data_IF_113835946436
#
_entry.id   IF_113835946436
#
_cell.length_a   1.000
_cell.length_b   1.000
_cell.length_c   1.000
_cell.angle_alpha   90.00
_cell.angle_beta   90.00
_cell.angle_gamma   90.00
#
_symmetry.space_group_name_H-M   'P 1'
#
loop_
_entity.id
_entity.type
_entity.pdbx_description
1 polymer ?
#
# COMPACT_ATOMS: atom_id res chain seq x y z
N UNK A 1 -5.44 -59.70 -17.65
CA UNK A 1 -4.84 -58.45 -16.84
C UNK A 1 -4.53 -57.12 -16.97
N UNK A 2 -5.71 -56.38 -16.87
CA UNK A 2 -5.93 -55.41 -16.26
C UNK A 2 -5.49 -54.79 -15.82
N UNK A 3 -4.00 -53.88 -16.40
CA UNK A 3 -3.07 -52.66 -15.47
C UNK A 3 -4.52 -51.40 -15.80
N UNK A 4 -4.54 -51.14 -14.47
CA UNK A 4 -5.30 -49.60 -14.32
C UNK A 4 -4.02 -48.60 -14.06
N UNK A 5 -3.44 -47.86 -14.94
CA UNK A 5 -2.74 -46.49 -14.62
C UNK A 5 -3.49 -45.80 -14.10
N UNK A 6 -3.31 -45.50 -12.63
CA UNK A 6 -3.48 -44.22 -11.63
C UNK A 6 -3.18 -43.25 -12.27
N UNK A 7 -3.36 -42.21 -13.17
CA UNK A 7 -2.82 -40.75 -13.31
C UNK A 7 -3.21 -39.77 -12.06
N UNK A 8 -1.81 -39.43 -11.07
CA UNK A 8 -2.00 -38.85 -10.47
C UNK A 8 -2.12 -36.97 -11.01
N UNK A 9 -3.28 -36.40 -10.71
CA UNK A 9 -3.40 -35.35 -11.10
C UNK A 9 -2.73 -34.50 -10.85
N UNK A 10 -1.70 -33.96 -11.16
CA UNK A 10 -0.85 -32.52 -9.94
C UNK A 10 -1.65 -30.99 -10.29
N UNK A 11 -2.36 -30.67 -9.57
CA UNK A 11 -3.24 -29.49 -9.05
C UNK A 11 -1.62 -28.92 -9.16
N UNK A 12 -1.50 -28.07 -10.09
CA UNK A 12 -0.56 -27.29 -10.39
C UNK A 12 -1.02 -25.55 -10.09
N UNK A 13 -1.47 -25.08 -8.55
CA UNK A 13 -1.47 -24.25 -8.19
C UNK A 13 -0.89 -23.47 -8.97
N UNK A 14 -1.42 -22.30 -9.35
CA UNK A 14 -0.88 -20.86 -10.68
C UNK A 14 -0.78 -20.04 -10.27
N UNK A 15 0.13 -19.57 -8.95
CA UNK A 15 -0.10 -18.39 -8.34
C UNK A 15 -0.36 -17.49 -9.37
N UNK A 16 -1.00 -16.74 -9.52
CA UNK A 16 -1.62 -15.29 -10.58
C UNK A 16 -0.75 -13.87 -9.68
N UNK A 17 -0.01 -13.50 -10.08
CA UNK A 17 0.90 -12.79 -10.36
C UNK A 17 -0.38 -11.48 -10.24
N UNK A 18 -0.17 -10.31 -9.30
CA UNK A 18 -0.76 -9.50 -9.52
C UNK A 18 -0.81 -8.56 -10.61
N UNK A 19 -1.16 -8.36 -11.85
CA UNK A 19 -0.60 -7.09 -12.70
C UNK A 19 -2.06 -6.05 -12.49
N UNK A 20 -1.97 -5.00 -12.74
CA UNK A 20 -2.87 -3.72 -12.42
C UNK A 20 -4.33 -3.81 -13.82
N UNK A 21 -4.43 -5.48 -13.92
CA UNK A 21 -5.23 -5.67 -14.96
C UNK A 21 -5.51 -6.80 -14.69
N UNK A 22 -6.82 -7.80 -15.15
CA UNK A 22 -7.19 -9.05 -14.65
C UNK A 22 -6.30 -10.02 -15.10
N UNK A 23 -5.90 -10.84 -15.02
CA UNK A 23 -4.71 -12.03 -15.85
C UNK A 23 -5.62 -12.92 -16.46
N UNK A 24 -6.67 -13.47 -15.62
CA UNK A 24 -7.68 -14.07 -16.10
C UNK A 24 -8.59 -14.00 -17.92
N UNK A 25 -8.21 -12.97 -17.68
CA UNK A 25 -8.50 -12.02 -18.91
C UNK A 25 -7.65 -11.19 -20.20
N UNK A 26 -6.36 -12.14 -19.65
CA UNK A 26 -5.12 -11.69 -20.20
C UNK A 26 -5.37 -12.71 -22.26
N UNK A 27 -5.55 -11.86 -23.19
CA UNK A 27 -5.51 -11.61 -24.61
C UNK A 27 -4.59 -12.12 -25.16
N UNK A 28 -3.84 -11.22 -24.77
CA UNK A 28 -2.48 -10.98 -26.12
C UNK A 28 -1.26 -11.93 -25.03
N UNK A 29 -0.37 -12.19 -26.20
CA UNK A 29 0.92 -12.88 -26.01
C UNK A 29 1.42 -11.93 -24.88
N UNK A 30 2.10 -10.51 -24.60
CA UNK A 30 2.46 -9.80 -23.60
C UNK A 30 1.86 -9.61 -22.37
N UNK A 31 -0.03 -9.76 -22.61
CA UNK A 31 -0.41 -9.75 -21.12
C UNK A 31 -0.38 -10.86 -20.68
N UNK A 32 0.06 -11.86 -21.29
CA UNK A 32 0.30 -13.31 -20.78
C UNK A 32 1.44 -13.40 -20.39
N UNK A 33 2.34 -12.74 -20.75
CA UNK A 33 4.01 -12.49 -20.46
C UNK A 33 3.97 -12.43 -19.19
N UNK A 34 3.35 -10.74 -19.28
CA UNK A 34 3.24 -10.06 -17.61
C UNK A 34 2.54 -10.46 -16.84
N UNK A 35 1.90 -11.30 -16.97
CA UNK A 35 0.86 -11.94 -16.18
C UNK A 35 1.62 -13.31 -15.69
N UNK A 36 2.50 -14.11 -16.17
CA UNK A 36 3.02 -15.18 -16.03
C UNK A 36 5.00 -14.90 -15.36
N UNK A 37 5.29 -13.04 -15.02
CA UNK A 37 6.82 -13.13 -14.97
C UNK A 37 6.38 -12.45 -13.47
N UNK A 38 6.75 -12.50 -12.59
CA UNK A 38 7.25 -11.57 -11.25
C UNK A 38 7.27 -9.96 -11.36
N UNK A 39 8.48 -9.84 -12.34
CA UNK A 39 9.20 -8.38 -12.31
C UNK A 39 8.15 -7.64 -13.17
N UNK A 40 7.60 -8.46 -14.44
CA UNK A 40 6.65 -7.67 -15.12
C UNK A 40 5.30 -7.13 -15.07
N UNK A 41 4.76 -8.32 -13.43
CA UNK A 41 3.83 -7.38 -13.02
C UNK A 41 3.76 -6.66 -12.36
N UNK A 42 4.81 -6.60 -11.13
CA UNK A 42 5.44 -5.88 -10.49
C UNK A 42 5.59 -4.16 -11.26
N UNK A 43 6.01 -4.13 -12.71
CA UNK A 43 6.43 -2.75 -13.24
C UNK A 43 5.27 -2.48 -13.88
N UNK A 44 4.32 -3.06 -14.10
CA UNK A 44 2.98 -2.90 -14.32
C UNK A 44 2.17 -2.36 -13.62
N UNK A 45 2.49 -2.76 -12.60
CA UNK A 45 1.45 -2.06 -10.94
C UNK A 45 2.13 -0.78 -10.97
N UNK A 46 3.28 -0.60 -11.04
CA UNK A 46 4.21 1.27 -10.26
C UNK A 46 3.92 1.64 -11.55
N UNK A 47 4.12 1.20 -12.76
CA UNK A 47 3.30 1.78 -14.44
C UNK A 47 2.32 2.43 -13.87
N UNK A 48 0.80 1.92 -13.45
CA UNK A 48 -0.50 2.35 -13.35
C UNK A 48 -0.77 2.96 -12.43
N UNK A 49 0.68 3.37 -11.44
CA UNK A 49 0.68 4.55 -10.64
C UNK A 49 0.48 5.82 -11.38
N UNK A 50 2.01 6.00 -11.78
CA UNK A 50 2.29 7.08 -12.80
C UNK A 50 1.25 7.25 -13.73
N UNK A 51 0.91 6.16 -14.45
CA UNK A 51 -0.59 6.63 -15.41
C UNK A 51 -1.23 7.21 -14.45
N UNK A 52 -1.69 6.69 -13.58
CA UNK A 52 -2.99 7.71 -12.54
C UNK A 52 -2.77 8.88 -12.51
N UNK A 53 -1.34 9.22 -11.92
CA UNK A 53 -0.86 10.75 -11.70
C UNK A 53 -1.41 11.75 -13.10
N UNK A 54 -0.87 10.98 -13.84
CA UNK A 54 -0.46 11.70 -15.30
C UNK A 54 -2.09 11.54 -15.67
N UNK A 55 -2.75 10.85 -15.47
CA UNK A 55 -4.29 10.81 -15.94
C UNK A 55 -5.26 12.52 -14.69
N UNK A 56 -4.41 12.15 -13.85
CA UNK A 56 -5.61 13.30 -13.05
C UNK A 56 -5.27 14.54 -13.28
N UNK A 57 -3.69 15.04 -13.55
CA UNK A 57 -2.75 15.84 -13.68
C UNK A 57 -3.73 16.57 -14.84
N UNK A 58 -3.87 15.62 -15.78
CA UNK A 58 -4.30 16.08 -17.43
C UNK A 58 -5.73 16.43 -17.56
N UNK A 59 -6.27 16.02 -16.28
CA UNK A 59 -8.30 15.68 -16.13
C UNK A 59 -8.80 14.74 -17.26
N UNK A 60 -7.75 13.24 -17.66
CA UNK A 60 -7.95 12.54 -18.40
C UNK A 60 -8.32 12.77 -20.29
N UNK A 61 -7.78 13.81 -20.27
CA UNK A 61 -8.15 14.85 -21.65
C UNK A 61 -8.08 13.94 -22.88
N UNK A 62 -8.92 14.28 -24.10
CA UNK A 62 -8.50 13.09 -25.51
C UNK A 62 -7.25 12.92 -25.58
N UNK A 63 -6.61 13.77 -25.75
CA UNK A 63 -4.63 13.91 -26.18
C UNK A 63 -4.25 12.93 -25.31
N UNK A 64 -4.32 13.24 -24.09
CA UNK A 64 -3.94 12.03 -22.85
C UNK A 64 -4.40 10.61 -23.12
N UNK A 65 -5.70 10.18 -23.03
CA UNK A 65 -5.95 9.27 -23.76
C UNK A 65 -6.07 8.58 -24.75
N UNK A 66 -5.53 9.25 -26.10
CA UNK A 66 -4.74 9.05 -27.31
C UNK A 66 -2.97 8.71 -27.39
N UNK A 67 -2.36 9.79 -26.57
CA UNK A 67 -0.96 9.15 -25.63
C UNK A 67 -1.11 7.66 -25.40
N UNK A 68 -1.51 7.62 -23.96
CA UNK A 68 -2.00 6.25 -22.91
C UNK A 68 -2.60 4.90 -24.56
N UNK A 69 -3.13 5.15 -25.35
CA UNK A 69 -3.41 4.53 -26.67
C UNK A 69 -2.57 4.34 -27.63
N UNK A 70 -1.81 4.89 -27.55
CA UNK A 70 -0.69 4.86 -28.47
C UNK A 70 0.82 3.78 -28.25
N UNK A 71 1.13 4.58 -26.89
CA UNK A 71 2.14 3.93 -25.53
C UNK A 71 1.73 2.28 -25.97
N UNK A 72 0.26 1.61 -25.76
CA UNK A 72 0.14 0.35 -25.42
C UNK A 72 0.01 -0.23 -26.80
N UNK A 73 -0.33 0.39 -27.74
CA UNK A 73 -0.18 -0.27 -29.01
C UNK A 73 1.48 -0.60 -29.27
N UNK A 74 2.37 0.25 -29.20
CA UNK A 74 3.86 0.60 -29.33
C UNK A 74 4.31 -0.85 -28.23
N UNK A 75 3.77 -1.08 -27.13
CA UNK A 75 4.24 -2.36 -26.06
C UNK A 75 3.73 -3.79 -27.09
N UNK A 76 2.38 -3.75 -27.46
CA UNK A 76 1.78 -4.73 -27.64
C UNK A 76 2.41 -5.67 -29.22
N UNK A 77 3.07 -4.08 -30.06
CA UNK A 77 3.35 -4.68 -31.43
C UNK A 77 5.01 -5.12 -31.62
N UNK A 78 5.61 -4.26 -30.36
CA UNK A 78 7.26 -4.35 -30.70
C UNK A 78 7.69 -5.11 -29.07
N UNK A 79 6.98 -5.52 -27.99
CA UNK A 79 7.51 -6.51 -27.40
C UNK A 79 6.67 -8.22 -27.14
N UNK A 80 8.10 -8.97 -26.98
CA UNK A 80 7.90 -10.10 -27.16
C UNK A 80 8.47 -10.47 -26.52
N UNK A 81 9.66 -10.11 -25.19
CA UNK A 81 10.50 -10.55 -24.62
C UNK A 81 10.50 -9.71 -23.29
N UNK A 82 10.56 -9.91 -21.85
CA UNK A 82 10.86 -9.57 -20.65
C UNK A 82 11.50 -8.73 -20.57
N UNK A 83 12.94 -8.82 -20.98
CA UNK A 83 14.10 -7.66 -21.22
C UNK A 83 13.04 -5.86 -22.17
N UNK A 84 12.39 -6.77 -23.36
CA UNK A 84 11.44 -5.59 -24.57
C UNK A 84 10.62 -4.80 -22.92
N UNK A 85 9.81 -5.23 -22.53
CA UNK A 85 9.40 -5.37 -21.75
C UNK A 85 9.41 -4.39 -20.45
N UNK A 86 10.44 -4.87 -19.30
CA UNK A 86 11.34 -3.66 -18.56
C UNK A 86 11.48 -2.41 -19.28
N UNK A 87 12.21 -2.53 -20.33
CA UNK A 87 12.60 -1.18 -20.91
C UNK A 87 11.43 -0.49 -21.76
N UNK A 88 10.64 -0.74 -21.75
CA UNK A 88 8.82 -0.16 -22.34
C UNK A 88 8.25 -0.03 -20.92
N UNK A 89 8.69 -0.61 -20.22
CA UNK A 89 8.23 0.13 -18.32
C UNK A 89 8.42 1.39 -17.80
N UNK A 90 9.77 1.48 -17.88
CA UNK A 90 10.98 2.35 -17.56
C UNK A 90 10.58 3.50 -18.26
N UNK A 91 10.59 3.57 -19.63
CA UNK A 91 10.48 4.90 -20.77
C UNK A 91 9.03 5.48 -20.15
N UNK A 92 7.92 4.36 -20.22
CA UNK A 92 6.49 4.68 -19.70
C UNK A 92 6.34 5.46 -18.33
N UNK A 93 6.90 5.10 -17.71
CA UNK A 93 7.63 5.43 -15.79
C UNK A 93 7.78 6.89 -16.49
N UNK A 94 8.73 6.74 -17.08
CA UNK A 94 9.46 8.53 -17.25
C UNK A 94 8.37 9.32 -18.07
N UNK A 95 7.85 9.00 -19.05
CA UNK A 95 6.73 9.77 -19.93
C UNK A 95 5.71 10.00 -18.77
N UNK A 96 4.72 8.86 -18.17
CA UNK A 96 4.02 10.06 -17.04
C UNK A 96 4.20 10.72 -15.76
N UNK A 97 5.55 10.51 -15.63
CA UNK A 97 5.85 11.18 -14.33
C UNK A 97 6.38 12.56 -14.98
N UNK A 98 7.36 12.45 -16.51
CA UNK A 98 7.40 14.19 -17.15
C UNK A 98 5.97 14.92 -17.11
N UNK A 99 4.57 13.85 -17.48
CA UNK A 99 3.37 14.46 -17.60
C UNK A 99 2.84 14.94 -16.47
N UNK A 100 3.15 14.46 -15.59
CA UNK A 100 2.75 14.61 -13.53
C UNK A 100 3.47 16.39 -13.62
N UNK A 101 4.76 15.84 -13.55
CA UNK A 101 5.80 17.42 -12.47
C UNK A 101 5.40 18.77 -13.28
N UNK A 102 5.23 18.22 -14.92
CA UNK A 102 5.27 19.71 -15.62
C UNK A 102 3.76 20.63 -15.45
N UNK A 103 3.31 19.80 -15.01
CA UNK A 103 1.60 20.68 -14.45
C UNK A 103 1.41 21.04 -12.89
N UNK A 104 2.71 20.79 -11.83
CA UNK A 104 2.71 20.86 -10.62
C UNK A 104 3.34 22.05 -10.56
N UNK A 105 3.21 23.25 -10.87
CA UNK A 105 3.28 24.68 -10.72
C UNK A 105 2.82 25.37 -9.72
N UNK A 106 1.89 24.93 -8.66
CA UNK A 106 1.23 25.51 -8.00
C UNK A 106 1.71 25.42 -6.24
N UNK A 107 2.37 26.61 -6.02
CA UNK A 107 3.06 26.58 -4.57
C UNK A 107 2.51 26.24 -3.24
N UNK A 108 1.50 26.71 -3.37
CA UNK A 108 0.55 26.81 -2.07
C UNK A 108 -0.04 25.19 -1.51
N UNK A 109 0.72 23.84 -2.60
CA UNK A 109 0.24 22.71 -2.44
C UNK A 109 1.41 22.05 -1.37
N UNK A 110 2.33 22.65 -0.44
CA UNK A 110 3.40 22.23 -0.53
C UNK A 110 3.59 21.35 1.20
N UNK A 111 3.86 20.27 1.28
CA UNK A 111 3.84 19.37 2.74
C UNK A 111 4.98 19.41 2.91
N UNK A 112 5.62 18.51 4.37
CA UNK A 112 6.50 18.13 4.69
C UNK A 112 6.18 16.53 4.88
N UNK A 113 7.63 15.89 4.53
CA UNK A 113 7.21 14.16 5.53
C UNK A 113 7.32 14.76 6.59
N UNK A 114 6.49 13.60 7.27
CA UNK A 114 6.28 13.61 8.77
C UNK A 114 5.71 14.16 9.79
N UNK A 115 5.12 15.25 8.61
CA UNK A 115 4.16 16.60 9.60
C UNK A 115 3.10 16.14 9.42
N UNK A 116 1.35 16.24 10.51
CA UNK A 116 0.25 15.82 10.28
C UNK A 116 -0.17 17.03 8.84
N UNK A 117 -1.15 16.39 8.50
CA UNK A 117 -1.90 17.29 7.31
C UNK A 117 -3.32 16.86 6.72
N UNK A 118 -3.88 18.02 6.84
CA UNK A 118 -5.59 17.31 6.02
C UNK A 118 -5.69 17.48 4.83
N UNK A 119 -5.96 16.23 4.31
CA UNK A 119 -5.77 16.11 2.30
C UNK A 119 -7.14 16.04 2.15
N UNK A 120 -7.73 16.57 0.81
CA UNK A 120 -9.25 16.50 0.45
C UNK A 120 -9.08 15.66 -0.71
N UNK A 121 -9.58 14.61 -1.29
CA UNK A 121 -9.61 13.60 -2.12
C UNK A 121 -10.92 12.50 -2.14
N UNK A 122 -11.18 11.76 -3.22
CA UNK A 122 -11.92 10.57 -3.17
C UNK A 122 -11.48 9.61 -2.71
N UNK A 123 -12.07 8.61 -2.00
CA UNK A 123 -11.50 7.22 -0.79
C UNK A 123 -11.94 6.45 -2.85
N UNK A 124 -10.81 5.65 -3.01
CA UNK A 124 -10.67 4.78 -3.89
C UNK A 124 -10.00 3.41 -3.60
N UNK A 125 -10.62 2.27 -3.88
CA UNK A 125 -10.30 0.93 -3.92
C UNK A 125 -9.36 0.96 -5.71
N UNK A 126 -7.72 0.92 -6.02
CA UNK A 126 -7.28 1.09 -7.17
C UNK A 126 -7.46 -0.54 -7.60
N UNK A 127 -7.24 -0.64 -9.30
CA UNK A 127 -7.20 -1.52 -10.11
C UNK A 127 -6.49 -2.82 -9.13
N UNK A 128 -5.00 -2.16 -9.29
CA UNK A 128 -4.11 -2.60 -8.47
C UNK A 128 -4.17 -3.42 -6.73
N UNK A 129 -5.32 -3.02 -6.72
CA UNK A 129 -5.99 -3.69 -5.07
C UNK A 129 -5.96 -2.93 -3.65
N UNK A 130 -4.86 -2.15 -4.22
CA UNK A 130 -4.62 -0.78 -2.77
C UNK A 130 -5.76 -0.34 -2.19
N UNK A 131 -6.03 0.32 -1.23
CA UNK A 131 -6.64 1.71 -0.73
C UNK A 131 -5.94 2.82 -1.24
N UNK A 132 -6.75 4.07 -1.26
CA UNK A 132 -5.91 5.23 -2.23
C UNK A 132 -6.79 6.21 -1.74
N UNK A 133 -6.22 7.56 -1.73
CA UNK A 133 -6.62 8.85 -2.07
C UNK A 133 -6.55 9.46 -2.77
N UNK A 134 -7.39 9.75 -3.96
CA UNK A 134 -7.36 10.62 -5.58
C UNK A 134 -7.54 12.09 -4.67
N UNK A 135 -6.32 12.94 -4.85
CA UNK A 135 -6.20 14.37 -4.55
C UNK A 135 -7.19 14.88 -5.30
N UNK A 136 -7.91 16.09 -4.69
CA UNK A 136 -8.68 16.92 -5.56
C UNK A 136 -7.80 18.12 -5.87
N UNK A 137 -6.63 18.05 -5.40
CA UNK A 137 -5.71 19.17 -5.53
C UNK A 137 -4.13 18.48 -5.81
N UNK A 138 -3.46 18.66 -6.86
CA UNK A 138 -1.62 18.37 -6.82
C UNK A 138 -0.85 18.58 -5.35
N UNK A 139 -0.15 18.32 -5.12
CA UNK A 139 1.10 18.44 -4.24
C UNK A 139 2.41 18.02 -4.52
N UNK A 140 2.80 18.65 -3.85
CA UNK A 140 4.46 18.42 -3.83
C UNK A 140 4.59 18.13 -2.19
N UNK A 141 5.47 17.09 -1.61
CA UNK A 141 6.11 16.69 -0.58
C UNK A 141 7.48 16.65 -0.55
N UNK A 142 8.29 17.36 0.82
CA UNK A 142 9.72 17.42 0.47
C UNK A 142 9.56 16.93 1.94
N UNK A 143 11.27 16.55 2.24
CA UNK A 143 12.02 16.22 3.42
C UNK A 143 11.86 17.07 3.98
N UNK A 144 12.10 17.41 5.39
CA UNK A 144 12.45 18.33 6.28
C UNK A 144 13.74 18.87 6.42
N UNK A 145 13.49 20.48 6.91
CA UNK A 145 14.82 21.01 6.67
C UNK A 145 16.04 20.43 7.86
N UNK A 146 17.07 20.24 7.11
CA UNK A 146 18.48 19.92 7.33
C UNK A 146 18.66 18.05 7.51
N UNK A 147 17.20 17.61 5.79
CA UNK A 147 17.30 16.25 6.00
C UNK A 147 18.07 15.90 4.71
N UNK A 148 18.87 15.26 4.53
CA UNK A 148 20.30 14.74 3.30
C UNK A 148 19.34 14.59 2.21
N UNK A 149 18.86 14.53 1.13
CA UNK A 149 17.89 14.50 -0.14
C UNK A 149 18.42 13.49 -0.69
N UNK A 150 17.56 12.52 -0.09
CA UNK A 150 17.54 11.13 -1.65
C UNK A 150 17.19 9.79 -0.58
N UNK A 151 16.74 8.61 -1.20
CA UNK A 151 16.26 7.53 -0.53
C UNK A 151 15.12 7.83 0.13
N UNK A 152 14.76 7.95 1.22
CA UNK A 152 13.40 8.41 1.92
C UNK A 152 13.10 9.63 1.88
N UNK A 153 14.06 10.65 1.26
CA UNK A 153 14.29 11.57 1.45
C UNK A 153 13.68 12.78 0.24
N UNK A 154 13.60 11.46 -0.52
CA UNK A 154 13.21 12.18 -2.25
C UNK A 154 12.17 12.94 -2.52
N UNK A 155 12.26 14.60 -2.97
CA UNK A 155 11.19 15.43 -2.63
C UNK A 155 10.23 14.63 -3.68
N UNK A 156 9.03 14.28 -3.91
CA UNK A 156 8.04 14.27 -4.36
C UNK A 156 6.98 15.42 -5.22
N UNK A 157 7.08 15.49 -6.61
CA UNK A 157 5.95 16.27 -7.08
C UNK A 157 4.59 15.86 -7.92
N UNK A 158 3.88 16.82 -8.07
CA UNK A 158 2.32 16.27 -8.60
C UNK A 158 2.08 15.12 -8.16
N UNK A 159 1.88 14.79 -6.86
CA UNK A 159 1.16 13.61 -6.69
C UNK A 159 -0.51 14.01 -6.28
N UNK A 160 -0.77 13.28 -7.16
CA UNK A 160 -2.67 12.99 -7.50
C UNK A 160 -2.97 12.18 -6.87
N UNK A 161 -2.33 10.83 -6.36
CA UNK A 161 -2.87 9.86 -5.58
C UNK A 161 -1.96 9.05 -4.46
N UNK A 162 -2.22 8.91 -3.50
CA UNK A 162 -1.36 8.42 -2.29
C UNK A 162 -2.41 6.93 -1.78
N UNK A 163 -1.52 6.29 -1.97
CA UNK A 163 -2.28 4.64 -0.95
C UNK A 163 -1.67 5.17 0.39
N UNK A 164 -3.31 4.82 1.28
CA UNK A 164 -3.73 5.01 2.12
C UNK A 164 -2.99 3.93 3.35
N UNK A 165 -2.13 4.09 4.12
CA UNK A 165 -1.41 2.84 5.19
C UNK A 165 -2.58 2.91 6.57
N UNK A 166 -3.42 2.39 6.14
CA UNK A 166 -4.29 2.16 7.78
C UNK A 166 -4.22 1.22 8.78
N UNK A 167 -3.58 1.69 9.72
CA UNK A 167 -3.67 0.96 10.74
C UNK A 167 -4.43 -0.02 11.38
N UNK A 168 -5.77 0.53 11.64
CA UNK A 168 -6.77 -0.02 12.29
C UNK A 168 -8.37 -0.40 11.63
N UNK A 169 -9.44 -1.33 12.33
CA UNK A 169 -10.14 -1.68 11.73
C UNK A 169 -11.00 -0.27 11.50
N UNK A 170 -11.18 0.15 12.55
CA UNK A 170 -12.12 1.88 12.24
C UNK A 170 -11.87 2.28 11.27
N UNK A 171 -10.30 2.79 10.34
CA UNK A 171 -9.97 3.09 9.25
C UNK A 171 -10.61 2.75 8.16
N UNK A 172 -10.68 0.77 8.43
CA UNK A 172 -10.98 0.50 6.99
C UNK A 172 -12.10 0.30 6.85
N UNK A 173 -13.61 0.54 7.83
CA UNK A 173 -14.80 0.18 8.10
C UNK A 173 -15.20 1.36 7.47
N UNK A 174 -14.17 2.62 8.01
CA UNK A 174 -14.74 3.66 6.95
C UNK A 174 -14.32 3.99 5.24
N UNK A 175 -13.23 3.10 5.56
CA UNK A 175 -12.97 3.51 4.01
C UNK A 175 -13.82 2.53 3.31
N UNK A 176 -13.95 1.15 3.69
CA UNK A 176 -14.96 0.35 3.15
C UNK A 176 -16.63 0.98 3.03
N UNK A 177 -16.87 1.82 3.72
CA UNK A 177 -18.16 2.30 3.55
C UNK A 177 -18.29 3.20 2.85
N UNK A 178 -17.18 4.38 2.85
CA UNK A 178 -17.17 5.81 1.96
C UNK A 178 -16.48 5.25 0.92
N UNK A 179 -15.77 4.64 0.40
CA UNK A 179 -15.20 4.43 -1.23
C UNK A 179 -15.96 4.89 -2.13
N UNK A 180 -15.46 5.65 -3.14
CA UNK A 180 -16.12 6.50 -3.95
C UNK A 180 -16.52 7.81 -3.38
N UNK A 181 -16.21 8.17 -2.39
CA UNK A 181 -16.93 9.39 -1.60
C UNK A 181 -15.76 10.16 -1.41
N UNK A 182 -15.99 11.46 -1.17
CA UNK A 182 -14.77 12.36 -1.00
C UNK A 182 -15.04 12.49 1.02
N UNK A 183 -13.57 12.32 1.17
CA UNK A 183 -13.13 12.72 2.20
C UNK A 183 -12.11 13.41 2.70
N UNK A 184 -12.10 14.00 3.85
CA UNK A 184 -10.30 15.08 4.04
C UNK A 184 -10.12 13.55 5.09
N UNK A 185 -8.97 13.13 4.86
CA UNK A 185 -7.80 12.52 5.61
C UNK A 185 -7.05 13.16 5.85
N UNK A 186 -6.78 12.89 7.29
CA UNK A 186 -5.62 13.36 8.10
C UNK A 186 -4.15 12.39 8.00
N UNK A 187 -3.16 12.64 7.67
CA UNK A 187 -1.71 11.70 6.94
C UNK A 187 -0.56 12.56 7.86
N UNK A 188 0.42 11.27 8.14
CA UNK A 188 1.37 11.40 8.35
C UNK A 188 1.55 11.20 6.76
N UNK A 189 2.38 12.05 5.99
CA UNK A 189 3.39 11.83 4.63
C UNK A 189 4.64 11.38 4.60
N UNK A 190 4.62 10.38 3.99
CA UNK A 190 6.36 9.20 3.74
C UNK A 190 6.37 8.96 2.16
N UNK A 191 8.01 9.22 2.14
CA UNK A 191 8.28 8.71 0.62
C UNK A 191 8.11 7.25 0.66
N UNK A 192 7.99 6.59 -0.71
CA UNK A 192 7.96 5.47 -0.75
C UNK A 192 9.23 4.93 -1.51
N UNK A 193 9.93 4.22 -0.83
CA UNK A 193 11.38 3.92 -1.40
C UNK A 193 10.87 1.89 -1.67
N UNK A 194 10.00 1.49 -1.16
CA UNK A 194 10.05 -0.05 -1.18
C UNK A 194 9.14 -0.55 -2.51
N UNK A 195 9.76 -1.74 -2.57
CA UNK A 195 8.62 -2.76 -3.49
C UNK A 195 7.33 -3.02 -3.35
N UNK A 196 6.91 -2.76 -1.93
CA UNK A 196 5.35 -3.15 -1.99
C UNK A 196 4.62 -2.08 -1.45
N UNK A 197 5.33 -0.50 -1.33
CA UNK A 197 4.51 0.85 -1.38
C UNK A 197 3.92 1.08 -3.26
N UNK A 198 2.92 1.32 -3.20
CA UNK A 198 2.33 1.32 -4.54
C UNK A 198 2.19 2.95 -5.45
N UNK A 199 2.58 4.29 -3.90
CA UNK A 199 2.60 5.42 -4.61
C UNK A 199 3.74 6.00 -4.28
N UNK A 200 4.26 6.89 -4.86
CA UNK A 200 5.57 7.50 -4.72
C UNK A 200 5.25 8.33 -3.00
N UNK A 201 4.31 8.84 -2.53
CA UNK A 201 3.49 9.25 -0.96
C UNK A 201 3.06 8.23 -0.82
N UNK A 202 3.00 7.92 0.43
CA UNK A 202 1.87 7.37 1.14
C UNK A 202 1.60 8.11 2.52
N UNK A 203 0.08 7.96 2.43
CA UNK A 203 -0.86 8.77 3.36
C UNK A 203 -0.45 7.82 4.91
N UNK A 204 0.12 7.87 5.87
CA UNK A 204 -0.27 6.98 7.32
C UNK A 204 -0.92 7.64 7.85
N UNK A 205 -2.29 6.67 8.06
CA UNK A 205 -4.03 7.24 7.93
C UNK A 205 -3.94 7.59 9.54
N UNK A 206 -4.45 9.23 10.07
CA UNK A 206 -4.90 9.37 11.77
C UNK A 206 -6.21 9.22 11.70
N UNK A 207 -6.52 10.24 10.29
CA UNK A 207 -8.22 10.29 10.65
C UNK A 207 -8.81 10.18 9.22
N UNK A 208 -10.09 9.74 8.81
CA UNK A 208 -10.80 9.72 7.96
C UNK A 208 -12.38 10.32 8.08
N UNK A 209 -12.57 12.09 7.16
CA UNK A 209 -13.80 12.77 7.60
C UNK A 209 -14.43 12.46 6.38
N UNK A 210 -15.47 11.50 6.59
CA UNK A 210 -16.56 11.43 4.74
C UNK A 210 -16.87 12.83 4.61
N UNK A 211 -16.98 13.71 3.60
CA UNK A 211 -17.80 14.93 3.31
C UNK A 211 -18.84 14.06 2.94
N UNK A 212 -20.05 14.76 3.63
CA UNK A 212 -21.36 14.31 3.78
C UNK A 212 -22.24 15.32 2.55
N UNK A 213 -22.60 14.64 1.45
CA UNK A 213 -24.02 15.24 0.71
C UNK A 213 -25.01 15.87 1.58
N UNK A 214 -25.68 16.89 1.49
CA UNK A 214 -26.40 17.45 2.49
C UNK A 214 -27.94 16.65 3.20
N UNK A 215 -28.28 15.49 2.87
CA UNK A 215 -29.30 14.96 3.36
C UNK A 215 -29.01 13.72 4.66
N UNK A 216 -28.01 13.24 4.83
CA UNK A 216 -27.64 12.03 5.48
C UNK A 216 -27.48 12.59 7.21
N UNK A 217 -28.26 11.89 8.12
CA UNK A 217 -28.56 12.15 9.46
C UNK A 217 -27.02 11.94 10.32
N UNK A 218 -27.27 12.62 11.13
CA UNK A 218 -25.56 12.78 12.17
C UNK A 218 -25.35 11.17 12.32
N UNK A 219 -24.37 10.65 12.16
CA UNK A 219 -23.74 9.55 12.17
C UNK A 219 -23.33 10.01 13.75
N UNK A 220 -23.71 9.18 14.45
CA UNK A 220 -23.81 9.14 16.04
C UNK A 220 -22.08 8.11 15.99
N UNK A 221 -20.86 8.59 16.26
CA UNK A 221 -19.71 8.05 16.20
C UNK A 221 -20.49 7.38 17.70
N UNK A 222 -20.13 6.16 17.56
CA UNK A 222 -19.92 5.09 18.86
C UNK A 222 -19.15 5.14 19.28
N UNK A 223 -18.73 5.43 20.70
CA UNK A 223 -18.35 5.47 21.61
C UNK A 223 -16.98 4.53 21.49
N UNK A 224 -15.54 4.74 21.73
CA UNK A 224 -14.38 3.98 22.00
C UNK A 224 -14.65 2.76 22.19
N UNK A 225 -14.50 1.84 21.16
CA UNK A 225 -13.90 0.34 21.24
C UNK A 225 -12.87 0.37 22.30
N UNK A 226 -13.24 -0.62 23.42
CA UNK A 226 -12.40 -0.61 25.01
C UNK A 226 -10.95 -1.06 24.52
N UNK A 227 -10.06 0.04 24.22
CA UNK A 227 -8.33 -0.37 24.04
C UNK A 227 -7.96 -1.99 24.63
N UNK A 228 -7.65 -2.64 23.34
CA UNK A 228 -7.48 -3.90 23.45
C UNK A 228 -5.61 -3.45 23.85
N UNK A 229 -5.22 -4.36 24.52
CA UNK A 229 -3.61 -4.16 24.54
C UNK A 229 -3.21 -5.51 23.67
N UNK A 230 -1.78 -5.55 23.33
CA UNK A 230 -1.01 -6.72 22.82
C UNK A 230 -1.44 -7.63 23.85
N UNK A 231 -1.49 -8.14 25.37
CA UNK A 231 -1.25 -9.20 25.63
C UNK A 231 -2.94 -9.61 25.10
N UNK A 232 -3.91 -8.96 25.36
CA UNK A 232 -4.89 -9.39 25.09
C UNK A 232 -5.08 -9.81 23.53
N UNK A 233 -4.41 -9.47 22.52
CA UNK A 233 -4.12 -10.41 21.15
C UNK A 233 -3.45 -11.61 21.12
N UNK A 234 -2.47 -11.74 22.10
CA UNK A 234 -2.01 -12.83 22.44
C UNK A 234 -2.50 -13.88 23.16
N UNK A 235 -3.36 -13.38 24.18
CA UNK A 235 -4.70 -14.50 24.85
C UNK A 235 -5.61 -14.88 23.58
N UNK A 236 -6.36 -14.14 22.70
CA UNK A 236 -7.31 -14.62 21.67
C UNK A 236 -6.38 -15.49 20.55
N UNK A 237 -4.81 -15.42 20.48
CA UNK A 237 -4.07 -16.21 19.23
C UNK A 237 -3.36 -16.84 20.26
N UNK A 238 -3.40 -18.09 20.81
CA UNK A 238 -2.15 -18.86 21.24
C UNK A 238 -1.02 -19.37 20.89
N UNK A 239 -1.73 -19.88 19.63
CA UNK A 239 -0.84 -20.66 18.59
C UNK A 239 0.26 -19.44 17.68
N UNK A 240 -0.02 -18.13 18.14
CA UNK A 240 1.10 -16.86 17.96
C UNK A 240 2.40 -16.76 19.09
N UNK A 241 1.37 -17.07 20.62
CA UNK A 241 1.80 -16.54 21.27
C UNK A 241 2.86 -17.69 22.15
N UNK A 242 2.79 -18.91 21.94
CA UNK A 242 3.18 -20.23 22.35
C UNK A 242 4.46 -20.47 21.75
N UNK A 243 4.96 -19.69 20.62
CA UNK A 243 5.86 -19.83 19.61
C UNK A 243 6.85 -18.58 19.93
N UNK A 244 7.87 -18.70 20.45
CA UNK A 244 8.87 -17.38 20.64
C UNK A 244 9.20 -16.60 19.60
N UNK A 245 9.88 -17.75 18.51
CA UNK A 245 10.01 -16.25 17.52
C UNK A 245 8.84 -15.46 16.63
N UNK A 246 7.58 -16.06 16.80
CA UNK A 246 6.01 -15.51 16.51
C UNK A 246 6.36 -14.33 16.91
N UNK A 247 5.77 -14.91 18.34
CA UNK A 247 5.60 -13.79 19.38
C UNK A 247 6.47 -12.23 19.47
N UNK A 248 7.83 -12.84 19.44
CA UNK A 248 8.97 -11.73 19.03
C UNK A 248 8.94 -11.39 18.03
N UNK A 249 9.08 -11.69 16.60
CA UNK A 249 8.83 -10.72 15.87
C UNK A 249 7.78 -9.99 15.89
N UNK A 250 6.46 -10.34 16.00
CA UNK A 250 5.01 -9.83 16.06
C UNK A 250 4.92 -8.79 17.04
N UNK A 251 5.97 -8.82 18.05
CA UNK A 251 5.78 -7.02 19.28
C UNK A 251 7.16 -6.49 18.50
N UNK A 252 8.38 -7.48 18.16
CA UNK A 252 9.38 -5.49 17.40
C UNK A 252 8.71 -5.47 16.39
N UNK A 253 7.88 -5.85 15.06
CA UNK A 253 7.13 -5.04 14.34
C UNK A 253 6.07 -4.02 14.94
N UNK A 254 5.26 -5.06 15.44
CA UNK A 254 4.16 -4.00 15.90
C UNK A 254 4.53 -2.55 16.67
N UNK A 255 5.78 -2.82 17.28
CA UNK A 255 6.84 -1.83 18.17
C UNK A 255 7.51 -0.66 17.27
N UNK A 256 7.88 -1.37 15.91
CA UNK A 256 8.11 -0.82 15.33
C UNK A 256 7.14 0.27 14.39
N UNK A 257 5.95 -0.05 13.98
CA UNK A 257 4.96 0.44 13.91
C UNK A 257 4.43 1.94 14.49
N UNK A 258 4.62 1.16 15.94
CA UNK A 258 4.01 2.37 16.94
C UNK A 258 5.37 3.57 17.01
N UNK A 259 6.50 2.97 16.75
CA UNK A 259 7.19 4.03 17.03
C UNK A 259 7.06 5.12 15.71
N UNK A 260 7.17 4.22 14.28
CA UNK A 260 6.81 5.34 13.08
C UNK A 260 5.79 5.69 13.16
N UNK A 261 4.67 5.89 14.24
CA UNK A 261 3.19 6.35 14.57
C UNK A 261 3.45 8.38 15.34
N UNK A 262 4.48 7.61 15.85
CA UNK A 262 5.08 8.95 16.89
C UNK A 262 6.48 10.10 16.39
N UNK A 263 7.10 8.99 15.46
CA UNK A 263 8.38 9.48 15.41
C UNK A 263 8.14 10.89 14.72
N UNK A 264 7.44 11.13 13.53
CA UNK A 264 7.45 12.95 13.52
C UNK A 264 6.99 14.00 14.96
N UNK A 265 6.73 13.56 15.90
CA UNK A 265 6.68 14.13 16.88
C UNK A 265 7.21 14.68 17.88
N UNK A 266 8.17 13.75 18.02
CA UNK A 266 9.31 13.34 18.91
C UNK A 266 10.64 13.97 18.55
N UNK A 267 10.61 15.35 18.97
CA UNK A 267 12.51 15.81 19.01
C UNK A 267 13.42 15.36 19.90
N UNK A 268 13.14 13.91 20.86
CA UNK A 268 14.29 13.07 21.50
C UNK A 268 13.90 11.88 21.23
N UNK A 269 14.25 10.69 21.52
CA UNK A 269 14.48 9.44 21.32
C UNK A 269 13.94 8.88 22.51
N UNK A 270 14.34 9.81 23.58
CA UNK A 270 13.71 9.14 24.93
C UNK A 270 12.13 9.11 25.08
N UNK A 271 11.81 10.20 24.57
CA UNK A 271 10.48 10.88 24.59
C UNK A 271 10.12 10.19 23.56
N UNK A 272 9.67 9.14 22.01
CA UNK A 272 9.63 8.65 21.04
C UNK A 272 9.55 7.36 21.67
N UNK A 273 10.42 6.89 22.53
CA UNK A 273 10.29 5.41 23.32
C UNK A 273 8.82 5.45 23.97
N UNK A 274 9.42 6.45 24.83
CA UNK A 274 7.53 6.48 25.83
C UNK A 274 6.53 6.67 24.98
N UNK A 275 6.38 7.39 23.91
CA UNK A 275 5.26 7.41 23.34
C UNK A 275 5.01 6.37 22.41
N UNK A 276 5.55 5.70 21.95
CA UNK A 276 5.51 4.17 21.11
C UNK A 276 5.21 3.85 22.22
N UNK A 277 5.69 3.26 23.36
CA UNK A 277 4.65 2.49 24.83
C UNK A 277 3.54 2.93 25.10
N UNK A 278 3.25 4.11 24.92
CA UNK A 278 1.83 4.47 25.13
C UNK A 278 1.12 4.24 24.09
N UNK A 279 1.21 4.42 22.64
CA UNK A 279 0.81 3.86 21.46
C UNK A 279 0.25 2.59 21.74
N UNK A 280 1.43 1.55 22.26
CA UNK A 280 1.38 0.30 21.94
C UNK A 280 -0.12 -0.30 23.48
N UNK A 281 0.06 0.88 24.62
CA UNK A 281 -1.02 0.23 25.68
C UNK A 281 -1.94 0.62 25.18
N UNK A 282 -2.12 1.60 24.12
CA UNK A 282 -3.60 2.44 23.80
C UNK A 282 -4.27 1.10 22.91
N UNK A 283 -3.52 0.91 22.29
CA UNK A 283 -3.56 0.18 20.86
C UNK A 283 -3.05 -0.79 20.03
N UNK A 284 -2.50 -1.42 21.53
CA UNK A 284 -1.42 -2.59 21.33
C UNK A 284 -2.20 -3.79 20.11
N UNK A 285 -3.44 -4.31 20.16
CA UNK A 285 -4.19 -5.34 19.53
C UNK A 285 -3.93 -4.82 18.04
N UNK A 286 -4.55 -4.00 17.50
CA UNK A 286 -4.34 -3.39 16.41
C UNK A 286 -2.77 -3.24 15.87
N UNK A 287 -2.05 -2.98 16.16
CA UNK A 287 -0.59 -2.76 15.81
C UNK A 287 0.22 -4.62 15.78
N UNK A 288 -0.66 -5.56 16.75
CA UNK A 288 -0.65 -6.80 16.41
C UNK A 288 -0.57 -7.71 15.07
N UNK A 289 -1.88 -6.95 14.70
CA UNK A 289 -2.73 -7.64 13.75
C UNK A 289 -1.92 -7.37 12.44
N UNK A 290 -1.58 -5.75 12.48
CA UNK A 290 -0.68 -5.27 11.70
C UNK A 290 0.59 -6.01 11.37
N UNK A 291 1.11 -6.35 12.33
CA UNK A 291 2.59 -7.04 12.56
C UNK A 291 2.08 -8.18 11.67
N UNK A 292 1.11 -9.08 12.14
CA UNK A 292 1.11 -10.54 11.65
C UNK A 292 0.75 -10.70 10.20
N UNK A 293 -0.19 -9.63 9.35
CA UNK A 293 -0.42 -9.40 8.26
C UNK A 293 1.30 -9.24 7.29
N UNK A 294 1.72 -8.28 7.74
CA UNK A 294 3.33 -7.82 7.07
C UNK A 294 3.99 -9.05 7.09
N UNK A 295 3.81 -10.02 8.52
CA UNK A 295 5.26 -11.15 8.63
C UNK A 295 4.32 -12.03 7.68
N UNK A 296 3.01 -12.26 7.67
CA UNK A 296 2.78 -13.40 6.35
C UNK A 296 3.49 -13.16 5.63
N UNK A 297 2.79 -12.10 4.79
CA UNK A 297 3.38 -11.41 3.41
C UNK A 297 4.61 -11.67 3.32
N UNK A 298 5.85 -11.24 4.16
CA UNK A 298 7.12 -11.31 3.79
C UNK A 298 7.49 -13.16 4.51
N UNK A 299 6.53 -14.06 4.66
CA UNK A 299 6.58 -15.38 4.65
C UNK A 299 6.26 -15.61 3.26
N UNK A 300 5.06 -15.36 2.45
CA UNK A 300 4.55 -15.95 1.33
C UNK A 300 5.94 -14.91 0.17
N UNK A 301 6.79 -13.96 0.35
CA UNK A 301 7.99 -13.90 -0.25
C UNK A 301 8.74 -14.30 -0.16
N UNK A 302 9.09 -15.39 0.61
CA UNK A 302 10.45 -15.75 1.52
C UNK A 302 11.25 -14.84 1.93
N UNK A 303 10.83 -13.97 2.42
CA UNK A 303 11.70 -12.85 3.57
C UNK A 303 11.34 -12.98 4.41
N UNK A 304 10.47 -14.09 5.10
CA UNK A 304 10.35 -14.38 6.46
C UNK A 304 11.23 -14.96 7.37
N UNK A 305 12.34 -15.45 7.03
CA UNK A 305 13.83 -15.29 7.61
C UNK A 305 14.30 -13.82 7.97
N UNK A 306 14.19 -12.87 7.27
CA UNK A 306 14.96 -11.82 7.92
C UNK A 306 14.11 -11.24 9.06
N UNK A 307 13.08 -11.67 9.36
CA UNK A 307 12.29 -11.56 10.81
C UNK A 307 12.14 -12.85 11.54
N UNK A 308 13.61 -13.71 11.35
CA UNK A 308 13.41 -14.64 12.20
C UNK A 308 13.09 -15.65 12.03
N UNK A 309 11.60 -16.10 11.03
CA UNK A 309 11.14 -16.68 11.03
C UNK A 309 11.31 -17.59 10.27
N UNK A 310 11.39 -19.52 10.20
CA UNK A 310 11.67 -20.47 9.47
C UNK A 310 9.96 -20.66 8.69
N UNK A 311 10.04 -21.92 7.84
CA UNK A 311 9.14 -22.19 7.18
C UNK A 311 8.14 -23.04 8.51
N UNK A 312 8.40 -23.42 9.19
CA UNK A 312 7.65 -23.88 10.49
C UNK A 312 6.42 -22.51 10.69
N UNK A 313 7.31 -21.68 11.37
CA UNK A 313 6.88 -19.86 11.70
C UNK A 313 5.98 -19.76 10.54
N UNK A 314 6.22 -19.71 9.54
CA UNK A 314 5.52 -19.47 8.72
C UNK A 314 4.50 -20.28 8.14
N UNK A 315 4.15 -21.28 8.71
CA UNK A 315 3.24 -22.10 8.48
C UNK A 315 1.89 -22.23 9.06
N UNK A 316 2.73 -21.52 10.45
CA UNK A 316 1.55 -20.90 11.52
C UNK A 316 1.22 -19.98 11.62
N UNK A 317 1.96 -19.02 10.70
CA UNK A 317 1.15 -17.42 10.63
C UNK A 317 0.29 -17.56 9.62
N UNK A 318 0.48 -17.88 8.03
CA UNK A 318 -0.48 -18.71 7.56
C UNK A 318 -1.75 -18.85 8.13
N UNK A 319 -2.04 -19.47 8.99
CA UNK A 319 -3.42 -20.23 9.59
C UNK A 319 -4.16 -18.99 9.90
N UNK A 320 -3.58 -17.92 10.47
CA UNK A 320 -3.93 -16.46 11.48
C UNK A 320 -4.59 -16.04 10.61
N UNK A 321 -5.91 -15.94 10.89
CA UNK A 321 -7.02 -15.00 10.13
C UNK A 321 -7.76 -14.04 10.83
N UNK A 322 -8.15 -12.94 10.43
CA UNK A 322 -8.71 -12.09 11.16
C UNK A 322 -10.25 -12.04 11.38
N UNK A 323 -10.33 -12.39 12.94
CA UNK A 323 -11.58 -12.32 13.57
C UNK A 323 -12.35 -11.14 13.10
N UNK A 324 -13.25 -11.24 12.81
CA UNK A 324 -14.38 -9.81 12.41
C UNK A 324 -14.86 -9.34 13.84
#
# INVERSE_FOLDING_TARGET
MLKTVAVALFLVSTATNAASFDCNKASSKTEQLICNTPALSQADDALYVDYLQAKVVTGNSDDFKKLVKQNWKLREKNCDTEKCLLNWYERSTELYRQIAANKSTNSENRYLYGIPVKIKGTLTKESAGFPSLRLNDLISVFPQEGDEIGGDNTPEFGVAVMQLAMSDDTQWDIFEKFKRRDAVVTCGLYHSHTAHHKTPVLCSVMDISPIKTSNEKPVKIQKEKKSRTMDDFFSDNPELSENIYLKKAIKDMAGGYALSDVYPSSSDETNAIRARNAKLSESGYDYARLAVRELQDNCQTGLGRVFGLQEKECQILSRYQDSK
#
